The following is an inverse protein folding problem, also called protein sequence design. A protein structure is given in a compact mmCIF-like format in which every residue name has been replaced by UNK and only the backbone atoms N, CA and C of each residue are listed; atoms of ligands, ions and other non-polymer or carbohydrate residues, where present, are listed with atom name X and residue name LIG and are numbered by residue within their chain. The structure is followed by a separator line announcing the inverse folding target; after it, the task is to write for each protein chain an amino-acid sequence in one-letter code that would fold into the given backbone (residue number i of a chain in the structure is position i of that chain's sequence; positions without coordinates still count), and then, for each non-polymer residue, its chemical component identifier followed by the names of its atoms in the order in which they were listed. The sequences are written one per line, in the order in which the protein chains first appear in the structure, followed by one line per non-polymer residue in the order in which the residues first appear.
data_IF_157245158942
#
_entry.id   IF_157245158942
#
_cell.length_a   1.000
_cell.length_b   1.000
_cell.length_c   1.000
_cell.angle_alpha   90.00
_cell.angle_beta   90.00
_cell.angle_gamma   90.00
#
_symmetry.space_group_name_H-M   'P 1'
#
loop_
_entity.id
_entity.type
_entity.pdbx_description
1 polymer ?
#
# COMPACT_ATOMS: atom_id res chain seq x y z
N UNK A 1 39.51 -13.50 28.15
CA UNK A 1 38.55 -13.59 27.21
C UNK A 1 36.99 -12.90 27.49
N UNK A 2 36.73 -11.90 27.52
CA UNK A 2 35.80 -11.25 27.52
C UNK A 2 35.51 -10.45 26.50
N UNK A 3 35.30 -11.17 25.11
CA UNK A 3 34.84 -10.47 24.20
C UNK A 3 33.37 -9.58 24.30
N UNK A 4 33.80 -8.42 24.48
CA UNK A 4 33.15 -6.57 24.53
C UNK A 4 32.34 -6.72 23.32
N UNK A 5 31.05 -7.51 23.20
CA UNK A 5 30.26 -6.97 22.58
C UNK A 5 30.17 -5.32 21.58
N UNK A 6 31.13 -5.44 20.33
CA UNK A 6 30.87 -4.04 19.56
C UNK A 6 29.64 -3.86 19.08
N UNK A 7 28.77 -2.68 19.13
CA UNK A 7 27.91 -2.40 18.14
C UNK A 7 27.98 -2.78 16.70
N UNK A 8 27.17 -3.59 16.58
CA UNK A 8 27.41 -4.24 15.09
C UNK A 8 26.03 -5.37 14.81
N UNK A 9 24.63 -4.56 15.33
CA UNK A 9 23.39 -4.94 14.61
C UNK A 9 22.22 -4.41 15.10
N UNK A 10 21.97 -3.48 13.97
CA UNK A 10 20.27 -2.87 13.85
C UNK A 10 19.41 -3.91 14.56
N UNK A 11 18.75 -3.84 15.37
CA UNK A 11 17.82 -4.22 16.60
C UNK A 11 16.77 -3.51 15.93
N UNK A 12 15.97 -3.92 14.74
CA UNK A 12 14.49 -4.32 14.50
C UNK A 12 14.16 -5.30 15.70
N UNK A 13 13.07 -4.70 16.48
CA UNK A 13 11.97 -5.42 16.97
C UNK A 13 10.88 -4.82 17.44
N UNK A 14 9.45 -4.82 16.22
CA UNK A 14 8.05 -5.33 16.75
C UNK A 14 7.24 -4.61 17.15
N UNK A 15 6.61 -4.31 16.57
CA UNK A 15 5.53 -4.34 16.87
C UNK A 15 4.22 -4.08 14.97
N UNK A 16 3.02 -4.59 15.08
CA UNK A 16 2.63 -4.43 13.62
C UNK A 16 2.40 -3.30 13.67
N UNK A 17 3.00 -2.15 13.29
CA UNK A 17 2.65 -0.78 12.25
C UNK A 17 1.83 -0.99 11.00
N UNK A 18 0.50 -0.55 11.13
CA UNK A 18 -0.18 -0.49 9.70
C UNK A 18 0.13 0.73 9.20
N UNK A 19 1.41 1.22 9.25
CA UNK A 19 1.95 2.04 8.20
C UNK A 19 2.09 2.36 6.84
N UNK A 20 1.69 3.34 6.33
CA UNK A 20 2.35 3.44 4.81
C UNK A 20 3.42 4.07 4.83
N UNK A 21 3.92 3.47 4.29
CA UNK A 21 5.43 3.79 4.16
C UNK A 21 5.82 5.19 2.79
N UNK A 22 6.55 6.01 2.66
CA UNK A 22 6.23 7.00 1.87
C UNK A 22 6.25 6.99 0.30
N UNK A 23 6.70 5.41 0.24
CA UNK A 23 6.76 4.71 -0.86
C UNK A 23 6.22 3.66 -1.37
N UNK A 24 5.55 3.27 -2.41
CA UNK A 24 4.92 1.94 -2.08
C UNK A 24 3.16 2.08 -2.44
N UNK A 25 2.58 0.75 -2.59
CA UNK A 25 1.34 1.14 -3.38
C UNK A 25 -0.05 0.34 -2.20
N UNK A 26 -0.52 0.76 -1.56
CA UNK A 26 -1.50 0.49 -0.65
C UNK A 26 -3.41 0.55 -0.73
N UNK A 27 -3.46 -1.11 -0.71
CA UNK A 27 -4.84 -0.93 -0.71
C UNK A 27 -5.63 -1.03 0.60
N UNK A 28 -6.77 0.26 0.65
CA UNK A 28 -7.05 0.56 1.92
C UNK A 28 -8.49 0.32 1.67
N UNK A 29 -8.97 -1.26 2.67
CA UNK A 29 -10.01 -1.46 2.95
C UNK A 29 -10.56 -2.37 4.28
N UNK A 30 -11.34 -3.01 4.55
CA UNK A 30 -12.09 -4.17 5.65
C UNK A 30 -11.52 -5.62 4.97
N UNK A 31 -11.41 -5.65 3.57
CA UNK A 31 -11.16 -6.65 2.95
C UNK A 31 -12.25 -7.04 2.48
N UNK A 32 -13.75 -6.64 1.81
CA UNK A 32 -14.33 -7.04 1.38
C UNK A 32 -14.20 -7.49 -0.51
N UNK A 33 -15.42 -8.38 -0.74
CA UNK A 33 -15.11 -8.66 -2.40
C UNK A 33 -14.61 -7.39 -3.33
N UNK A 34 -15.14 -6.16 -3.23
CA UNK A 34 -14.62 -5.03 -4.12
C UNK A 34 -13.15 -4.57 -3.13
N UNK A 35 -12.76 -4.81 -2.52
CA UNK A 35 -11.39 -4.41 -1.97
C UNK A 35 -10.47 -5.51 -2.81
N UNK A 36 -10.67 -6.73 -2.61
CA UNK A 36 -9.72 -7.42 -3.14
C UNK A 36 -10.14 -8.05 -4.91
N UNK A 37 -11.36 -7.02 -5.57
CA UNK A 37 -11.03 -6.44 -6.92
C UNK A 37 -10.36 -5.83 -7.54
N UNK A 38 -10.36 -4.78 -6.56
CA UNK A 38 -9.39 -3.74 -6.89
C UNK A 38 -7.92 -4.04 -6.79
N UNK A 39 -7.30 -4.55 -5.70
CA UNK A 39 -6.27 -5.45 -5.62
C UNK A 39 -5.85 -6.07 -6.04
N UNK A 40 -6.66 -7.02 -7.28
CA UNK A 40 -6.51 -7.81 -8.38
C UNK A 40 -6.13 -6.95 -9.41
N UNK A 41 -7.07 -5.95 -9.68
CA UNK A 41 -7.18 -4.87 -10.88
C UNK A 41 -5.80 -4.23 -10.40
N UNK A 42 -5.09 -3.64 -9.62
CA UNK A 42 -4.03 -3.15 -9.08
C UNK A 42 -2.91 -4.32 -9.70
N UNK A 43 -2.64 -5.26 -9.27
CA UNK A 43 -1.74 -6.07 -9.72
C UNK A 43 -1.31 -6.47 -11.27
N UNK A 44 -2.41 -6.44 -11.60
CA UNK A 44 -2.49 -6.36 -13.35
C UNK A 44 -1.75 -5.53 -13.74
N UNK A 45 -2.04 -3.86 -13.36
CA UNK A 45 -1.22 -2.66 -13.94
C UNK A 45 -0.25 -2.94 -13.24
N UNK A 46 0.51 -3.27 -12.28
CA UNK A 46 1.72 -3.49 -12.03
C UNK A 46 2.28 -4.52 -12.82
N UNK A 47 1.83 -5.40 -13.22
CA UNK A 47 2.52 -6.08 -14.47
C UNK A 47 2.76 -6.01 -15.56
N UNK A 48 1.45 -5.13 -16.34
CA UNK A 48 1.74 -4.24 -17.40
C UNK A 48 2.52 -2.72 -17.75
N UNK A 49 2.86 -3.02 -16.31
CA UNK A 49 3.94 -1.82 -16.17
C UNK A 49 5.18 -2.33 -15.85
N UNK A 50 5.47 -3.48 -15.83
CA UNK A 50 6.53 -4.63 -15.66
C UNK A 50 7.19 -4.03 -14.37
N UNK A 51 6.52 -3.60 -13.38
CA UNK A 51 7.22 -2.55 -11.96
C UNK A 51 6.76 -3.77 -11.20
N UNK A 52 7.94 -4.43 -10.65
CA UNK A 52 7.89 -5.15 -9.08
C UNK A 52 7.94 -4.56 -8.10
N UNK A 53 6.37 -4.28 -7.69
CA UNK A 53 6.31 -3.84 -6.26
C UNK A 53 5.18 -4.38 -5.67
N UNK A 54 4.89 -4.68 -4.29
CA UNK A 54 3.97 -5.65 -3.35
C UNK A 54 2.71 -4.74 -3.50
N UNK A 55 1.88 -5.19 -3.24
CA UNK A 55 0.47 -4.61 -2.50
C UNK A 55 0.60 -4.72 -1.26
N UNK A 56 0.35 -3.27 -0.34
CA UNK A 56 0.20 -4.16 0.82
C UNK A 56 -1.46 -3.34 1.73
N UNK A 57 -1.73 -4.63 1.74
CA UNK A 57 -3.48 -4.18 2.14
C UNK A 57 -3.64 -3.37 3.75
N UNK A 58 -4.16 -2.85 3.70
CA UNK A 58 -4.32 -2.60 5.45
C UNK A 58 -5.97 -2.12 5.54
N UNK A 59 -5.94 -2.43 6.55
CA UNK A 59 -7.02 -3.16 7.14
C UNK A 59 -7.67 -2.47 8.80
N UNK A 60 -6.33 -1.41 8.89
CA UNK A 60 -6.26 -0.98 10.04
C UNK A 60 -7.15 0.93 10.36
N UNK A 61 -8.58 1.03 10.38
CA UNK A 61 -8.92 1.64 10.30
C UNK A 61 -8.74 3.26 10.87
N UNK A 62 -7.99 3.10 11.64
CA UNK A 62 -6.89 4.04 12.26
C UNK A 62 -5.98 4.98 10.97
N UNK A 63 -5.51 4.10 10.37
CA UNK A 63 -4.49 4.56 9.35
C UNK A 63 -5.63 4.95 8.17
N UNK A 64 -6.60 4.04 8.00
CA UNK A 64 -7.31 4.81 6.54
C UNK A 64 -7.95 6.00 7.11
N UNK A 65 -8.36 6.41 8.44
CA UNK A 65 -8.99 7.82 8.52
C UNK A 65 -8.07 8.24 8.64
N UNK A 66 -7.28 8.11 9.22
CA UNK A 66 -5.61 9.26 9.37
C UNK A 66 -5.27 9.80 7.55
N UNK A 67 -5.67 9.07 6.99
CA UNK A 67 -5.11 9.40 5.42
C UNK A 67 -6.83 10.21 4.58
N UNK A 68 -7.44 10.03 5.66
CA UNK A 68 -8.84 11.15 4.94
C UNK A 68 -9.80 10.19 4.58
N UNK A 69 -9.56 8.82 4.51
CA UNK A 69 -10.79 8.16 3.35
C UNK A 69 -11.59 7.75 4.51
N UNK A 70 -12.88 8.17 3.91
CA UNK A 70 -14.29 8.00 4.70
C UNK A 70 -14.89 6.89 3.96
N UNK A 71 -14.62 6.75 2.73
CA UNK A 71 -15.33 5.12 2.20
C UNK A 71 -13.97 4.32 1.24
N UNK A 72 -14.18 3.31 1.64
CA UNK A 72 -13.39 2.18 1.55
C UNK A 72 -14.17 1.14 0.21
N UNK A 73 -13.55 0.38 -0.96
CA UNK A 73 -12.19 0.49 -0.98
C UNK A 73 -11.57 1.92 -1.52
N UNK A 74 -10.08 2.30 -0.86
CA UNK A 74 -9.40 2.87 -1.39
C UNK A 74 -7.96 2.84 -2.09
N UNK A 75 -7.42 3.03 -2.69
CA UNK A 75 -5.95 3.27 -3.48
C UNK A 75 -5.18 4.54 -2.83
N UNK A 76 -3.63 4.27 -2.12
CA UNK A 76 -2.96 4.51 -2.34
C UNK A 76 -1.88 4.20 -2.59
N UNK A 77 -1.23 5.42 -3.37
CA UNK A 77 0.21 5.29 -4.26
C UNK A 77 0.94 6.20 -3.69
N UNK A 78 2.48 5.64 -3.07
CA UNK A 78 3.03 7.04 -2.80
C UNK A 78 2.94 7.62 -1.41
N UNK A 79 2.52 7.22 -0.77
CA UNK A 79 1.54 7.80 0.09
C UNK A 79 0.25 9.22 0.15
N UNK A 80 -0.10 8.81 -1.22
CA UNK A 80 -0.59 10.02 -1.74
C UNK A 80 -2.37 9.41 -1.76
N UNK A 81 -3.85 9.28 -1.48
CA UNK A 81 -4.72 9.01 -2.21
C UNK A 81 -4.85 9.14 -3.19
N UNK A 82 -4.73 8.17 -4.40
CA UNK A 82 -5.74 8.11 -5.74
C UNK A 82 -6.65 8.38 -6.35
N UNK A 83 -7.73 7.01 -5.59
CA UNK A 83 -8.82 6.60 -5.61
C UNK A 83 -9.33 6.51 -4.55
N UNK A 84 -10.54 6.63 -4.06
CA UNK A 84 -11.38 5.99 -2.69
C UNK A 84 -12.98 5.66 -3.40
N UNK A 85 -13.82 4.79 -2.68
CA UNK A 85 -15.38 4.00 -2.88
C UNK A 85 -15.53 3.81 -4.25
N UNK A 86 -14.32 3.47 -4.99
CA UNK A 86 -14.75 2.98 -6.32
C UNK A 86 -13.38 1.63 -6.48
N UNK A 87 -14.21 0.52 -7.57
CA UNK A 87 -13.47 -0.86 -8.00
C UNK A 87 -12.99 0.23 -9.38
N UNK A 88 -11.73 0.35 -9.52
CA UNK A 88 -10.72 0.48 -10.53
C UNK A 88 -10.42 -0.61 -11.78
N UNK A 89 -10.84 -0.21 -13.24
CA UNK A 89 -10.55 -1.28 -14.07
C UNK A 89 -9.15 -1.24 -14.11
N UNK A 90 -8.40 -2.29 -13.95
CA UNK A 90 -6.84 -2.15 -15.04
C UNK A 90 -6.65 -1.14 -15.66
N UNK A 91 -6.99 -0.35 -16.48
CA UNK A 91 -6.64 0.48 -17.40
C UNK A 91 -6.61 1.94 -16.76
N UNK A 92 -7.41 1.97 -15.60
CA UNK A 92 -7.50 3.37 -14.93
C UNK A 92 -6.36 3.37 -13.44
N UNK A 93 -5.80 2.05 -13.31
CA UNK A 93 -4.83 1.99 -12.32
C UNK A 93 -3.61 1.76 -13.35
N UNK A 94 -3.93 1.40 -14.39
CA UNK A 94 -2.57 1.96 -14.86
C UNK A 94 -1.88 3.45 -14.90
N UNK A 95 -3.11 4.02 -15.58
CA UNK A 95 -3.42 5.84 -15.61
C UNK A 95 -2.94 5.98 -14.39
N UNK A 96 -3.67 5.64 -12.83
CA UNK A 96 -3.08 6.46 -11.72
C UNK A 96 -1.87 6.05 -11.37
N UNK A 97 -1.20 4.86 -11.28
CA UNK A 97 0.37 4.43 -11.47
C UNK A 97 1.25 5.65 -12.01
N UNK A 98 0.81 5.66 -12.92
CA UNK A 98 2.03 6.31 -14.09
C UNK A 98 1.51 8.10 -13.85
N UNK A 99 0.64 8.40 -13.61
CA UNK A 99 0.22 10.07 -13.21
C UNK A 99 0.67 10.83 -11.79
N UNK A 100 0.85 9.61 -11.19
CA UNK A 100 1.34 9.38 -9.19
C UNK A 100 2.98 9.71 -9.56
N UNK A 101 3.32 9.16 -10.57
CA UNK A 101 5.34 8.69 -10.70
C UNK A 101 5.61 9.86 -11.65
N UNK A 102 4.67 10.16 -12.58
CA UNK A 102 5.33 10.93 -13.72
C UNK A 102 5.00 12.01 -13.23
#
# INVERSE_FOLDING_TARGET
MLFKKKACCNQVSEQGESKIEEKGIYVLGSGCSKCNALENNVREALTRLDVKEEIKHIRDFSVIASMGVMTTPALVIDNKVVSYGKVLNPDECVELIKNSRG
#
